data_IF_319204261659
#
_entry.id   IF_319204261659
#
_cell.length_a   1.000
_cell.length_b   1.000
_cell.length_c   1.000
_cell.angle_alpha   90.00
_cell.angle_beta   90.00
_cell.angle_gamma   90.00
#
_symmetry.space_group_name_H-M   'P 1'
#
loop_
_entity.id
_entity.type
_entity.pdbx_description
1 polymer ?
#
# COMPACT_ATOMS: atom_id res chain seq x y z
N UNK A 1 6.24 53.00 21.26
CA UNK A 1 6.05 51.70 22.85
C UNK A 1 5.05 50.82 21.24
N UNK A 2 5.62 49.75 21.48
CA UNK A 2 4.98 48.45 20.96
C UNK A 2 4.14 47.37 21.60
N UNK A 3 2.56 47.06 21.50
CA UNK A 3 1.56 46.34 21.46
C UNK A 3 1.94 45.20 20.48
N UNK A 4 1.40 44.28 21.28
CA UNK A 4 1.40 43.03 20.05
C UNK A 4 -0.55 42.08 20.97
N UNK A 5 -0.40 41.52 19.65
CA UNK A 5 -1.93 40.76 19.60
C UNK A 5 -1.76 39.87 19.08
N UNK A 6 -2.96 38.48 19.28
CA UNK A 6 -2.64 37.20 18.83
C UNK A 6 -4.23 36.98 18.28
N UNK A 7 -4.49 36.69 17.22
CA UNK A 7 -6.17 36.04 16.81
C UNK A 7 -6.08 35.26 15.72
N UNK A 8 -7.23 34.75 15.27
CA UNK A 8 -7.21 34.10 14.71
C UNK A 8 -8.18 34.84 12.91
N UNK A 9 -7.98 34.48 12.05
CA UNK A 9 -8.52 34.75 10.66
C UNK A 9 -8.62 36.20 10.45
N UNK A 10 -9.66 37.16 10.41
CA UNK A 10 -9.60 38.21 9.97
C UNK A 10 -9.66 39.05 11.38
N UNK A 11 -9.89 38.34 12.43
CA UNK A 11 -10.14 38.91 14.10
C UNK A 11 -8.43 38.94 14.76
N UNK A 12 -7.61 39.48 14.27
CA UNK A 12 -6.43 39.40 14.48
C UNK A 12 -5.95 39.70 16.45
N UNK A 13 -7.45 39.72 16.94
CA UNK A 13 -6.58 40.29 18.45
C UNK A 13 -7.87 39.85 19.08
N UNK A 14 -9.02 38.68 18.95
CA UNK A 14 -9.83 37.70 19.32
C UNK A 14 -9.25 36.73 20.19
N UNK A 15 -7.99 36.12 20.28
CA UNK A 15 -7.33 35.27 21.65
C UNK A 15 -6.23 36.34 22.20
N UNK A 16 -5.77 37.09 21.96
CA UNK A 16 -4.74 37.87 23.00
C UNK A 16 -5.02 39.58 22.35
N UNK A 17 -5.97 40.00 22.89
CA UNK A 17 -6.34 41.60 22.41
C UNK A 17 -4.83 42.23 23.12
N UNK A 18 -5.10 43.71 22.39
CA UNK A 18 -3.74 44.59 22.23
C UNK A 18 -3.66 44.94 23.52
N UNK A 19 -1.90 44.09 23.61
CA UNK A 19 -1.54 44.16 25.10
C UNK A 19 -0.15 45.25 24.92
N UNK A 20 0.07 46.21 25.65
CA UNK A 20 1.21 46.77 25.72
C UNK A 20 2.35 46.10 26.15
N UNK A 21 3.60 46.16 25.27
CA UNK A 21 5.16 45.53 25.51
C UNK A 21 5.95 46.65 25.77
N UNK A 22 5.27 48.28 26.19
CA UNK A 22 6.60 49.21 26.64
C UNK A 22 7.23 49.19 25.71
N UNK A 23 9.07 49.35 25.59
CA UNK A 23 10.39 49.34 24.44
C UNK A 23 10.52 47.95 24.39
N UNK A 24 10.03 47.05 24.79
CA UNK A 24 10.22 45.55 24.97
C UNK A 24 10.51 45.05 23.13
N UNK A 25 11.48 44.80 22.98
CA UNK A 25 10.94 43.89 21.23
C UNK A 25 10.25 42.14 21.07
N UNK A 26 10.22 41.57 22.29
CA UNK A 26 9.79 40.17 22.24
C UNK A 26 8.98 39.99 24.09
N UNK A 27 8.17 39.52 23.25
CA UNK A 27 6.89 38.84 24.92
C UNK A 27 6.64 37.57 24.66
N UNK A 28 6.58 36.95 25.78
CA UNK A 28 6.07 35.52 26.16
C UNK A 28 4.58 35.32 26.35
N UNK A 29 3.94 34.85 25.89
CA UNK A 29 2.77 34.76 26.15
C UNK A 29 2.09 33.02 26.77
N UNK A 30 1.66 33.36 27.71
CA UNK A 30 1.11 31.65 28.33
C UNK A 30 -0.36 31.46 27.61
N UNK A 31 -0.94 30.93 27.12
CA UNK A 31 -2.38 30.86 26.96
C UNK A 31 -2.84 29.77 27.65
N UNK A 32 -3.98 29.93 28.11
CA UNK A 32 -4.79 29.06 29.49
C UNK A 32 -6.24 28.69 28.94
N UNK A 33 -6.75 27.64 29.65
CA UNK A 33 -8.45 27.65 29.27
C UNK A 33 -9.10 28.27 27.78
N UNK A 34 -10.07 28.84 27.70
CA UNK A 34 -10.63 29.38 26.93
C UNK A 34 -9.34 30.28 25.40
N UNK A 35 -8.49 30.67 26.18
CA UNK A 35 -7.26 31.03 25.35
C UNK A 35 -6.23 29.90 24.60
N UNK A 36 -6.38 28.90 25.18
CA UNK A 36 -5.60 27.65 24.35
C UNK A 36 -5.62 27.17 23.13
N UNK A 37 -4.92 27.37 22.20
CA UNK A 37 -4.48 27.12 21.03
C UNK A 37 -5.48 25.72 20.87
N UNK A 38 -6.20 25.81 19.40
CA UNK A 38 -6.81 24.71 18.99
C UNK A 38 -6.54 23.79 17.89
N UNK A 39 -6.87 22.88 17.99
CA UNK A 39 -6.18 22.04 16.77
C UNK A 39 -7.03 22.50 15.65
N UNK A 40 -6.19 22.25 14.39
CA UNK A 40 -6.70 22.55 13.08
C UNK A 40 -6.55 24.16 13.00
N UNK A 41 -6.38 24.89 13.41
CA UNK A 41 -6.23 26.71 13.58
C UNK A 41 -5.37 26.89 13.29
N UNK A 42 -5.38 28.31 12.22
CA UNK A 42 -4.40 29.34 12.04
C UNK A 42 -4.36 30.31 13.06
N UNK A 43 -3.16 30.71 13.91
CA UNK A 43 -3.22 31.65 14.93
C UNK A 43 -2.43 32.58 13.87
N UNK A 44 -2.39 34.45 14.35
CA UNK A 44 -1.86 35.37 13.49
C UNK A 44 -0.76 36.10 14.78
N UNK A 45 0.27 36.54 14.42
CA UNK A 45 0.52 37.11 15.63
C UNK A 45 0.74 38.73 15.24
N UNK A 46 0.35 40.04 15.65
CA UNK A 46 -0.28 40.95 14.87
C UNK A 46 1.35 42.36 15.91
N UNK A 47 2.03 42.72 15.62
CA UNK A 47 2.54 43.63 16.53
C UNK A 47 2.32 45.24 16.07
N UNK A 48 2.09 46.09 16.67
CA UNK A 48 1.93 47.51 16.76
C UNK A 48 3.07 48.78 17.15
N UNK A 49 3.49 49.18 16.15
CA UNK A 49 4.53 50.31 16.83
C UNK A 49 3.80 51.51 17.14
N UNK A 50 4.04 52.07 18.06
CA UNK A 50 3.65 53.65 18.09
C UNK A 50 4.02 54.91 18.79
N UNK A 51 4.08 55.81 17.99
CA UNK A 51 4.61 57.01 18.28
C UNK A 51 3.96 58.20 18.82
N UNK A 52 3.88 59.45 18.90
CA UNK A 52 3.18 60.92 18.57
C UNK A 52 2.56 61.07 18.23
N UNK A 53 2.81 60.65 16.64
CA UNK A 53 2.46 61.18 15.12
C UNK A 53 1.84 59.49 14.84
N UNK A 54 1.57 58.55 15.19
CA UNK A 54 0.34 57.79 15.04
C UNK A 54 1.40 56.19 15.05
N UNK A 55 0.76 55.51 14.79
CA UNK A 55 0.48 53.70 14.68
C UNK A 55 1.00 53.27 13.77
N UNK A 56 1.35 52.23 13.36
CA UNK A 56 2.01 50.86 12.22
C UNK A 56 1.60 49.92 12.95
N UNK A 57 1.17 48.93 12.17
CA UNK A 57 0.82 47.41 12.22
C UNK A 57 1.30 46.39 11.63
N UNK A 58 1.99 45.25 11.78
CA UNK A 58 2.63 43.84 11.14
C UNK A 58 1.72 42.95 11.52
N UNK A 59 1.32 42.29 10.77
CA UNK A 59 1.15 40.53 11.16
C UNK A 59 1.89 39.64 10.24
N UNK A 60 1.86 38.25 11.20
CA UNK A 60 2.68 37.52 10.69
C UNK A 60 1.62 37.00 9.75
N UNK A 61 1.63 35.87 8.81
CA UNK A 61 1.28 35.12 7.44
C UNK A 61 0.72 33.79 8.00
N UNK A 62 1.26 33.37 9.89
CA UNK A 62 0.27 32.92 10.46
C UNK A 62 1.10 31.68 11.19
N UNK A 63 0.75 30.65 12.01
CA UNK A 63 1.02 29.53 12.54
C UNK A 63 -0.39 28.42 12.86
N UNK A 64 -0.05 27.06 11.76
CA UNK A 64 -1.10 26.45 11.83
C UNK A 64 -0.80 25.80 13.14
N UNK A 65 -2.10 25.34 14.20
CA UNK A 65 -1.50 24.45 14.80
C UNK A 65 -2.00 23.51 14.78
N UNK A 66 -1.48 21.81 14.85
CA UNK A 66 -1.69 20.98 14.39
C UNK A 66 -1.28 19.74 15.48
N UNK A 67 -2.57 19.60 16.26
CA UNK A 67 -2.40 18.71 17.28
C UNK A 67 -2.68 16.93 17.68
N UNK A 68 -3.20 16.91 16.27
CA UNK A 68 -3.46 15.16 15.28
C UNK A 68 -2.23 14.62 15.05
N UNK A 69 -2.14 13.41 15.54
CA UNK A 69 -1.62 12.37 14.53
C UNK A 69 -1.77 11.93 13.63
N UNK A 70 -1.10 11.64 12.25
CA UNK A 70 -1.62 11.00 10.82
C UNK A 70 -2.30 10.20 10.93
N UNK A 71 -3.15 9.35 10.26
CA UNK A 71 -3.81 8.40 10.34
C UNK A 71 -3.43 7.52 8.93
N UNK A 72 -3.07 6.39 9.31
CA UNK A 72 -2.93 5.14 8.67
C UNK A 72 -4.09 4.54 8.20
N UNK A 73 -4.83 4.36 7.18
CA UNK A 73 -6.06 3.54 6.91
C UNK A 73 -5.74 2.36 6.47
N UNK A 74 -4.55 1.61 5.63
CA UNK A 74 -3.60 0.72 5.18
C UNK A 74 -2.60 0.70 5.10
N UNK A 75 -1.60 -0.71 5.64
CA UNK A 75 -0.98 -1.12 4.74
C UNK A 75 -0.61 -2.18 4.13
N UNK A 76 0.05 -1.94 2.91
CA UNK A 76 -0.64 -3.49 1.92
C UNK A 76 0.54 -3.98 1.51
N UNK A 77 1.33 -5.10 0.68
CA UNK A 77 1.65 -5.54 0.02
C UNK A 77 1.08 -5.77 -1.03
N UNK A 78 2.05 -4.82 -2.29
CA UNK A 78 1.21 -4.22 -3.83
C UNK A 78 0.24 -3.42 -3.15
N UNK A 79 -0.38 -3.09 -4.63
CA UNK A 79 -2.06 -2.52 -4.56
C UNK A 79 -2.89 -3.39 -4.20
N UNK A 80 -3.12 -4.26 -4.52
CA UNK A 80 -3.79 -5.30 -4.38
C UNK A 80 -4.29 -6.10 -3.14
N UNK A 81 -3.16 -6.07 -1.71
CA UNK A 81 -2.67 -6.79 -1.14
C UNK A 81 -2.85 -8.35 -1.17
N UNK A 82 -1.88 -8.30 -0.88
CA UNK A 82 -1.06 -10.34 -1.51
C UNK A 82 -0.56 -11.00 -0.32
N UNK A 83 -1.45 -11.89 0.23
CA UNK A 83 -1.25 -12.80 1.19
C UNK A 83 0.31 -13.50 0.87
N UNK A 84 0.95 -13.70 -0.82
CA UNK A 84 1.62 -14.51 -0.96
C UNK A 84 2.38 -14.02 -2.02
N UNK A 85 3.78 -13.75 -1.88
CA UNK A 85 4.94 -13.29 -3.35
C UNK A 85 5.72 -14.47 -3.46
N UNK A 86 5.94 -14.85 -5.09
CA UNK A 86 6.75 -15.77 -5.56
C UNK A 86 8.30 -15.01 -5.60
N UNK A 87 8.44 -15.90 -6.36
CA UNK A 87 10.64 -15.19 -6.51
C UNK A 87 10.26 -14.07 -7.69
N UNK A 88 9.49 -13.98 -8.22
CA UNK A 88 9.29 -13.12 -9.24
C UNK A 88 8.71 -11.84 -9.07
N UNK A 89 7.91 -11.64 -7.59
CA UNK A 89 7.75 -9.89 -7.49
C UNK A 89 8.43 -9.40 -6.49
N UNK A 90 8.74 -7.92 -7.00
CA UNK A 90 8.54 -7.31 -6.14
C UNK A 90 8.19 -7.13 -4.82
N UNK A 91 8.83 -6.75 -3.76
CA UNK A 91 8.43 -6.69 -2.47
C UNK A 91 7.97 -5.54 -2.06
N UNK A 92 6.75 -4.71 -2.86
CA UNK A 92 6.43 -3.50 -3.05
C UNK A 92 5.36 -3.25 -1.26
N UNK A 93 6.15 -2.24 -1.04
CA UNK A 93 5.12 -1.88 0.45
C UNK A 93 4.53 -0.72 0.07
N UNK A 94 3.12 -0.51 0.65
CA UNK A 94 2.11 0.87 0.64
C UNK A 94 1.66 1.39 1.77
N UNK A 95 2.03 2.36 2.19
CA UNK A 95 1.11 2.71 2.79
C UNK A 95 -0.16 3.73 2.37
N UNK A 96 -1.47 3.52 2.92
CA UNK A 96 -2.52 4.92 2.64
C UNK A 96 -2.67 5.63 3.44
N UNK A 97 -2.24 6.68 4.09
CA UNK A 97 -2.22 8.15 5.09
C UNK A 97 -2.83 9.12 4.28
N UNK A 98 -3.08 9.62 5.61
CA UNK A 98 -3.81 11.11 5.38
C UNK A 98 -3.57 12.37 6.82
N UNK A 99 -3.41 13.54 6.73
CA UNK A 99 -3.44 14.31 7.84
C UNK A 99 -3.77 15.92 6.93
N UNK A 100 -4.13 16.42 8.18
CA UNK A 100 -4.40 17.67 7.80
C UNK A 100 -3.80 18.64 7.68
N UNK A 101 -2.56 18.66 8.33
CA UNK A 101 -1.47 19.49 7.90
C UNK A 101 -0.43 19.21 7.01
N UNK A 102 -0.45 18.00 6.73
CA UNK A 102 0.17 17.00 5.84
C UNK A 102 1.47 15.94 6.49
N UNK A 103 1.81 15.16 5.39
CA UNK A 103 2.63 14.18 5.20
C UNK A 103 3.56 14.76 5.40
N UNK A 104 5.21 14.67 6.30
CA UNK A 104 6.39 14.96 5.97
C UNK A 104 7.51 14.15 5.29
N UNK A 105 7.07 12.77 5.85
CA UNK A 105 8.47 11.39 5.65
C UNK A 105 7.09 10.35 5.88
N UNK A 106 7.56 9.33 5.30
CA UNK A 106 7.27 7.63 5.46
C UNK A 106 8.43 6.70 5.69
N UNK A 107 8.44 5.58 6.42
CA UNK A 107 9.74 4.78 6.65
C UNK A 107 8.74 3.94 6.72
N UNK A 108 9.49 2.42 5.92
CA UNK A 108 9.01 1.34 5.91
C UNK A 108 10.09 0.31 6.31
N UNK A 109 9.37 -0.97 7.10
CA UNK A 109 10.67 -2.05 7.95
C UNK A 109 9.50 -3.17 7.75
N UNK A 110 10.57 -3.97 7.74
CA UNK A 110 9.92 -5.55 7.35
C UNK A 110 10.02 -6.35 9.10
N UNK A 111 9.25 -6.76 9.47
CA UNK A 111 9.31 -7.43 11.01
C UNK A 111 8.89 -9.20 10.81
N UNK A 112 9.35 -9.97 11.65
CA UNK A 112 8.70 -11.15 12.21
C UNK A 112 7.33 -11.04 12.57
N UNK A 113 7.32 -10.22 13.62
CA UNK A 113 6.29 -10.03 14.02
C UNK A 113 5.49 -8.02 13.46
N UNK A 114 4.66 -7.82 14.09
CA UNK A 114 3.58 -6.87 13.31
C UNK A 114 4.80 -5.74 14.18
N UNK A 115 5.24 -4.85 13.84
CA UNK A 115 5.62 -3.82 14.77
C UNK A 115 7.39 -3.82 14.19
N UNK A 116 7.85 -5.31 14.42
CA UNK A 116 8.77 -5.25 13.89
C UNK A 116 9.96 -4.91 12.91
N UNK A 117 11.19 -4.49 13.42
CA UNK A 117 12.25 -4.48 11.94
C UNK A 117 13.44 -5.38 12.31
N UNK A 118 12.94 -6.25 12.81
CA UNK A 118 13.97 -7.31 12.46
C UNK A 118 14.85 -8.16 11.53
N UNK A 119 14.06 -7.84 10.32
CA UNK A 119 14.21 -8.22 9.13
C UNK A 119 14.74 -7.36 7.84
N UNK A 120 13.92 -6.31 7.79
CA UNK A 120 14.15 -4.92 7.40
C UNK A 120 14.01 -3.53 7.66
N UNK A 121 15.55 -2.90 8.61
CA UNK A 121 15.39 -1.64 9.37
C UNK A 121 14.47 -0.74 8.72
N UNK A 122 13.96 0.01 9.51
CA UNK A 122 13.00 0.93 9.17
C UNK A 122 14.24 1.88 8.44
N UNK A 123 13.29 2.15 7.33
CA UNK A 123 13.89 3.15 5.59
C UNK A 123 13.16 4.14 5.48
N UNK A 124 13.73 5.09 5.43
CA UNK A 124 12.86 6.26 4.73
C UNK A 124 12.37 6.14 3.35
N UNK A 125 11.08 6.62 2.81
CA UNK A 125 10.98 6.73 1.59
C UNK A 125 10.45 7.93 1.03
N UNK A 126 10.57 8.75 0.17
CA UNK A 126 10.07 10.20 -0.92
C UNK A 126 8.49 9.82 -1.56
N UNK A 127 8.36 8.56 -1.02
CA UNK A 127 6.92 8.51 -1.44
C UNK A 127 5.94 7.65 -0.28
N UNK A 128 4.40 7.34 -0.30
CA UNK A 128 4.07 6.49 -0.01
C UNK A 128 3.69 4.93 0.05
N UNK A 129 5.10 4.50 -0.63
CA UNK A 129 5.43 3.31 -1.10
C UNK A 129 7.54 2.97 -1.29
N UNK A 130 7.79 1.72 -0.85
CA UNK A 130 8.78 1.36 -1.03
C UNK A 130 8.80 0.09 -1.58
N UNK A 131 10.12 -0.34 -2.40
CA UNK A 131 10.32 -1.32 -2.60
C UNK A 131 11.29 -2.04 -2.10
N UNK A 132 11.19 -3.03 -1.20
CA UNK A 132 12.06 -3.90 -0.56
C UNK A 132 12.83 -5.05 -1.11
N UNK A 133 13.67 -5.22 -0.77
CA UNK A 133 14.24 -6.94 -1.18
C UNK A 133 13.64 -7.80 -0.25
N UNK A 134 12.96 -8.78 -0.84
CA UNK A 134 12.61 -9.88 -0.16
C UNK A 134 13.01 -11.39 -0.80
N UNK A 135 14.13 -11.33 -1.51
CA UNK A 135 14.57 -12.63 -2.00
C UNK A 135 15.58 -13.24 -1.05
N UNK A 136 15.96 -13.01 0.42
CA UNK A 136 15.76 -13.72 1.37
C UNK A 136 15.59 -13.82 2.32
N UNK A 137 13.86 -13.94 2.55
CA UNK A 137 13.31 -13.75 2.92
C UNK A 137 12.96 -15.53 2.92
N UNK A 138 12.18 -16.36 4.06
CA UNK A 138 12.13 -18.02 3.95
C UNK A 138 10.72 -18.21 3.63
N UNK A 139 10.68 -19.55 2.99
CA UNK A 139 9.32 -20.29 2.81
C UNK A 139 8.54 -20.35 3.67
N UNK A 140 6.82 -20.25 3.59
CA UNK A 140 5.94 -20.21 4.60
C UNK A 140 6.05 -19.30 5.88
N UNK A 141 7.16 -18.74 6.20
CA UNK A 141 7.31 -18.01 7.29
C UNK A 141 6.33 -16.58 6.69
N UNK A 142 5.55 -16.41 8.32
CA UNK A 142 4.92 -14.85 8.01
C UNK A 142 5.56 -13.91 8.25
N UNK A 143 5.66 -12.86 7.30
CA UNK A 143 6.30 -11.66 7.90
C UNK A 143 5.18 -10.59 7.69
N UNK A 144 5.15 -9.34 8.41
CA UNK A 144 4.75 -8.27 8.21
C UNK A 144 5.35 -6.91 7.48
N UNK A 145 5.17 -6.18 6.90
CA UNK A 145 5.39 -4.98 6.29
C UNK A 145 4.65 -3.87 7.33
N UNK A 146 5.23 -2.87 7.96
CA UNK A 146 4.96 -2.06 8.54
C UNK A 146 5.29 -0.62 8.15
N UNK A 147 4.35 0.92 8.52
CA UNK A 147 4.74 1.95 7.62
C UNK A 147 4.93 2.67 9.27
N UNK A 148 5.59 3.48 8.87
CA UNK A 148 6.19 5.00 10.07
C UNK A 148 5.43 6.30 9.66
N UNK A 149 4.45 6.80 9.54
CA UNK A 149 4.25 7.90 8.88
C UNK A 149 4.43 9.11 10.30
N UNK A 150 5.01 10.57 9.56
CA UNK A 150 5.38 11.50 10.30
C UNK A 150 4.71 13.14 9.77
N UNK A 151 4.01 13.51 9.78
CA UNK A 151 3.45 14.51 9.75
C UNK A 151 4.45 15.59 9.92
N UNK A 152 4.02 17.47 9.42
CA UNK A 152 4.38 18.42 9.21
C UNK A 152 4.73 18.99 10.60
N UNK A 153 4.39 18.63 11.77
CA UNK A 153 5.24 19.46 12.96
C UNK A 153 6.09 18.21 13.64
N UNK A 154 5.85 16.71 13.63
CA UNK A 154 6.17 15.61 14.12
C UNK A 154 5.91 14.54 14.57
N UNK A 155 4.22 15.41 14.85
CA UNK A 155 3.70 13.68 15.13
C UNK A 155 4.02 12.20 14.67
N UNK A 156 3.80 10.81 14.69
CA UNK A 156 3.84 9.97 13.99
C UNK A 156 3.27 8.40 15.08
N UNK A 157 2.51 8.26 13.38
CA UNK A 157 1.76 7.27 13.47
C UNK A 157 2.30 5.83 13.10
N UNK A 158 2.51 4.73 13.64
CA UNK A 158 2.65 3.04 12.77
C UNK A 158 1.44 2.27 12.76
N UNK A 159 1.90 1.53 11.88
CA UNK A 159 0.80 0.87 11.63
C UNK A 159 1.12 -0.21 10.78
N UNK A 160 0.38 -1.80 10.52
CA UNK A 160 1.36 -2.62 9.92
C UNK A 160 0.69 -3.35 9.10
N UNK A 161 0.70 -4.18 8.12
CA UNK A 161 0.04 -4.97 7.15
C UNK A 161 -0.86 -6.24 7.94
N UNK A 162 -1.36 -7.18 7.43
CA UNK A 162 -2.18 -8.20 8.16
C UNK A 162 -1.47 -9.63 8.20
N UNK A 163 -0.06 -9.41 7.03
CA UNK A 163 1.46 -9.83 7.32
C UNK A 163 1.07 -10.84 5.50
N UNK A 164 2.36 -11.21 5.36
CA UNK A 164 2.53 -12.01 3.79
C UNK A 164 3.51 -13.15 3.79
N UNK A 165 3.73 -13.66 2.91
CA UNK A 165 4.61 -15.25 3.04
C UNK A 165 5.04 -15.36 1.56
N UNK A 166 6.24 -15.90 1.50
CA UNK A 166 7.01 -16.55 0.42
C UNK A 166 6.47 -17.76 -0.31
N UNK A 167 6.24 -17.47 -1.08
CA UNK A 167 6.14 -19.24 -2.12
C UNK A 167 7.57 -19.34 -3.05
N UNK A 168 8.37 -20.22 -2.57
CA UNK A 168 9.21 -20.69 -3.80
C UNK A 168 9.07 -21.46 -4.44
N UNK A 169 8.32 -22.64 -4.60
CA UNK A 169 8.04 -23.62 -4.93
C UNK A 169 7.33 -23.56 -6.07
N UNK A 170 7.44 -24.65 -6.93
CA UNK A 170 6.24 -25.13 -8.04
C UNK A 170 5.61 -25.65 -7.82
N UNK A 171 4.29 -25.49 -8.72
CA UNK A 171 2.97 -26.31 -8.50
C UNK A 171 3.89 -28.19 -8.37
N UNK A 172 3.01 -28.81 -8.07
CA UNK A 172 2.94 -30.23 -8.24
C UNK A 172 2.44 -30.83 -9.70
N UNK A 173 2.86 -31.75 -10.25
CA UNK A 173 2.68 -31.91 -11.18
C UNK A 173 1.45 -33.16 -11.43
N UNK A 174 0.36 -32.89 -11.98
CA UNK A 174 -0.49 -33.64 -11.11
C UNK A 174 -0.95 -34.69 -12.64
N UNK A 175 -2.12 -34.75 -12.80
CA UNK A 175 -2.74 -36.30 -14.15
C UNK A 175 -2.90 -35.25 -15.19
N UNK A 176 -3.40 -35.78 -16.33
CA UNK A 176 -3.90 -35.30 -17.60
C UNK A 176 -4.48 -36.52 -18.04
N UNK A 177 -5.32 -37.17 -18.87
CA UNK A 177 -6.13 -37.78 -19.77
C UNK A 177 -7.30 -37.23 -20.56
N UNK A 178 -7.28 -37.85 -21.83
CA UNK A 178 -7.86 -37.77 -23.01
C UNK A 178 -9.11 -39.60 -22.65
N UNK A 179 -10.63 -38.61 -23.07
CA UNK A 179 -11.65 -39.36 -22.39
C UNK A 179 -11.04 -41.44 -23.40
N UNK A 180 -10.38 -41.17 -24.51
CA UNK A 180 -10.16 -42.38 -25.35
C UNK A 180 -9.24 -42.36 -25.99
N UNK A 181 -8.21 -42.70 -26.08
CA UNK A 181 -7.36 -42.75 -27.42
C UNK A 181 -7.11 -42.83 -28.25
N UNK A 182 -8.98 -43.06 -29.07
CA UNK A 182 -9.42 -43.20 -30.12
C UNK A 182 -10.38 -42.27 -30.26
N UNK A 183 -11.05 -41.70 -31.61
CA UNK A 183 -12.42 -41.02 -31.54
C UNK A 183 -12.50 -40.66 -32.63
N UNK A 184 -14.10 -40.53 -33.11
CA UNK A 184 -14.37 -40.84 -34.38
C UNK A 184 -14.97 -38.95 -34.79
N UNK A 185 -15.03 -38.18 -33.38
CA UNK A 185 -15.43 -36.86 -33.65
C UNK A 185 -14.43 -36.23 -33.96
N UNK A 186 -14.11 -35.49 -35.07
CA UNK A 186 -12.89 -34.67 -35.81
C UNK A 186 -13.34 -33.29 -35.19
N UNK A 187 -14.36 -32.76 -34.62
CA UNK A 187 -15.17 -31.56 -34.43
C UNK A 187 -14.69 -31.19 -32.68
N UNK A 188 -14.23 -31.84 -31.39
CA UNK A 188 -13.76 -31.58 -30.66
C UNK A 188 -12.91 -32.53 -30.11
N UNK A 189 -12.29 -32.19 -28.48
CA UNK A 189 -11.41 -32.92 -28.01
C UNK A 189 -12.27 -32.69 -26.63
N UNK A 190 -11.93 -34.02 -25.73
CA UNK A 190 -11.95 -33.26 -24.23
C UNK A 190 -11.20 -34.34 -23.26
N UNK A 191 -10.70 -32.78 -22.34
CA UNK A 191 -9.53 -33.23 -21.60
C UNK A 191 -10.24 -33.33 -20.10
N UNK A 192 -9.59 -34.30 -19.66
CA UNK A 192 -9.69 -34.31 -17.89
C UNK A 192 -8.51 -33.84 -17.39
N UNK A 193 -7.99 -33.42 -16.15
CA UNK A 193 -6.57 -33.53 -15.11
C UNK A 193 -6.77 -32.94 -13.68
N UNK A 194 -6.42 -34.00 -13.08
CA UNK A 194 -6.40 -34.00 -11.70
C UNK A 194 -5.23 -34.05 -10.90
N UNK A 195 -5.39 -33.90 -9.81
CA UNK A 195 -4.06 -33.97 -9.04
C UNK A 195 -2.97 -33.32 -8.85
N UNK A 196 -2.91 -31.90 -9.51
CA UNK A 196 -2.51 -30.92 -9.60
C UNK A 196 -2.33 -29.88 -8.10
N UNK A 197 -1.63 -30.31 -7.53
CA UNK A 197 -1.46 -29.24 -6.38
C UNK A 197 -0.28 -28.30 -5.97
N UNK A 198 -0.25 -27.48 -4.95
CA UNK A 198 0.42 -26.41 -4.53
C UNK A 198 0.51 -26.45 -2.83
N UNK A 199 1.77 -26.61 -2.54
CA UNK A 199 1.98 -26.53 -0.97
C UNK A 199 1.44 -25.12 -0.51
N UNK A 200 1.68 -24.22 -0.93
CA UNK A 200 1.43 -22.87 -0.38
C UNK A 200 0.56 -22.33 -0.90
N UNK A 201 1.18 -21.28 -1.98
CA UNK A 201 0.20 -20.38 -2.38
C UNK A 201 -1.34 -20.82 -3.53
N UNK A 202 -1.46 -21.85 -3.97
CA UNK A 202 -2.26 -22.58 -4.09
C UNK A 202 -1.58 -22.85 -6.07
N UNK A 203 -2.49 -23.01 -6.78
CA UNK A 203 -2.70 -23.44 -8.45
C UNK A 203 -3.35 -21.93 -8.96
N UNK A 204 -2.42 -20.86 -9.12
CA UNK A 204 -3.41 -19.50 -9.68
C UNK A 204 -4.13 -19.98 -11.13
N UNK A 205 -3.18 -20.68 -11.99
CA UNK A 205 -4.45 -20.64 -13.60
C UNK A 205 -4.15 -22.06 -13.87
N UNK A 206 -4.83 -22.91 -14.76
CA UNK A 206 -4.95 -24.22 -15.42
C UNK A 206 -4.45 -23.65 -16.97
N UNK A 207 -3.39 -24.32 -17.88
CA UNK A 207 -3.53 -23.68 -18.89
C UNK A 207 -3.56 -24.82 -19.91
N UNK A 208 -4.31 -25.09 -21.28
CA UNK A 208 -4.15 -26.09 -22.29
C UNK A 208 -3.71 -25.70 -23.24
N UNK A 209 -3.45 -26.88 -24.14
CA UNK A 209 -3.21 -26.47 -25.56
C UNK A 209 -3.44 -27.73 -26.54
N UNK A 210 -2.98 -27.72 -27.76
CA UNK A 210 -3.28 -28.72 -28.52
C UNK A 210 -2.43 -28.99 -29.54
N UNK A 211 -1.04 -29.64 -29.76
CA UNK A 211 -0.63 -29.59 -31.05
C UNK A 211 -0.24 -30.90 -31.81
N UNK A 212 0.19 -30.94 -32.88
CA UNK A 212 0.20 -32.26 -33.98
C UNK A 212 1.96 -33.03 -33.27
N UNK A 213 2.30 -32.72 -32.46
CA UNK A 213 3.50 -33.19 -31.80
C UNK A 213 3.87 -33.05 -30.25
N UNK A 214 3.87 -33.60 -29.02
CA UNK A 214 4.10 -32.97 -27.95
C UNK A 214 5.03 -31.84 -27.76
N UNK A 215 4.29 -31.20 -27.37
CA UNK A 215 4.94 -29.77 -26.85
C UNK A 215 4.43 -28.77 -27.69
N UNK A 216 4.11 -29.30 -28.79
CA UNK A 216 3.29 -27.88 -29.62
C UNK A 216 1.93 -27.28 -29.10
N UNK A 217 1.87 -26.28 -30.02
CA UNK A 217 0.13 -25.76 -29.75
C UNK A 217 -0.05 -25.11 -31.22
N UNK A 218 0.22 -25.96 -31.95
CA UNK A 218 -0.69 -25.55 -33.52
C UNK A 218 -1.84 -25.93 -33.73
N UNK A 219 -2.32 -26.79 -32.73
CA UNK A 219 -4.06 -26.84 -33.39
C UNK A 219 -4.77 -25.80 -32.34
N UNK A 220 -4.50 -25.83 -31.04
CA UNK A 220 -4.75 -24.87 -30.16
C UNK A 220 -3.39 -24.35 -29.17
N UNK A 221 -3.49 -22.92 -29.34
CA UNK A 221 -2.75 -22.15 -28.96
C UNK A 221 -2.88 -21.98 -27.46
N UNK A 222 -1.75 -21.77 -26.09
CA UNK A 222 -1.71 -22.19 -24.95
C UNK A 222 -2.77 -21.17 -24.44
N UNK A 223 -3.59 -21.59 -24.02
CA UNK A 223 -5.34 -20.75 -23.57
C UNK A 223 -5.28 -21.39 -21.95
N UNK A 224 -5.45 -19.99 -21.24
CA UNK A 224 -6.18 -20.05 -19.86
C UNK A 224 -7.24 -20.61 -19.93
N UNK A 225 -7.72 -21.53 -18.75
CA UNK A 225 -8.87 -22.15 -18.41
C UNK A 225 -9.76 -21.19 -17.00
N UNK A 226 -8.84 -20.41 -16.85
CA UNK A 226 -9.54 -19.20 -15.62
C UNK A 226 -8.86 -19.77 -14.33
N UNK A 227 -9.69 -18.78 -13.41
CA UNK A 227 -8.87 -19.24 -11.97
C UNK A 227 -9.91 -19.94 -11.44
N UNK A 228 -10.22 -20.80 -10.59
CA UNK A 228 -10.86 -21.98 -9.46
C UNK A 228 -10.36 -22.45 -9.19
N UNK A 229 -9.40 -22.61 -8.57
CA UNK A 229 -8.76 -23.60 -8.38
C UNK A 229 -8.64 -24.69 -7.53
N UNK A 230 -9.67 -24.64 -6.78
CA UNK A 230 -9.96 -26.11 -5.60
C UNK A 230 -10.89 -27.24 -6.62
N UNK A 231 -10.38 -27.26 -7.87
CA UNK A 231 -10.70 -28.76 -8.40
C UNK A 231 -10.34 -29.68 -8.09
N UNK A 232 -10.44 -30.73 -7.34
CA UNK A 232 -9.72 -32.08 -7.19
C UNK A 232 -9.66 -32.59 -8.81
N UNK A 233 -10.42 -32.55 -9.52
CA UNK A 233 -10.43 -32.63 -11.57
C UNK A 233 -11.17 -31.52 -12.06
N UNK A 234 -10.63 -31.30 -12.77
CA UNK A 234 -11.40 -30.37 -14.34
C UNK A 234 -11.52 -31.39 -15.54
N UNK A 235 -12.75 -30.85 -15.67
CA UNK A 235 -13.02 -31.30 -17.23
C UNK A 235 -13.44 -30.51 -17.83
N UNK A 236 -12.52 -30.84 -19.45
CA UNK A 236 -13.09 -29.29 -20.26
C UNK A 236 -13.57 -30.10 -21.78
N UNK A 237 -14.59 -29.60 -22.55
CA UNK A 237 -14.50 -29.90 -23.84
C UNK A 237 -14.36 -28.53 -24.64
N UNK A 238 -13.90 -28.69 -25.67
CA UNK A 238 -13.13 -27.81 -26.65
C UNK A 238 -13.36 -28.35 -27.95
N UNK A 239 -14.66 -27.26 -28.79
CA UNK A 239 -15.27 -27.72 -29.84
C UNK A 239 -14.56 -26.62 -31.15
N UNK A 240 -15.28 -27.14 -32.03
CA UNK A 240 -15.08 -25.96 -33.42
C UNK A 240 -13.77 -26.39 -34.31
N UNK A 241 -13.13 -27.38 -33.96
CA UNK A 241 -11.92 -28.07 -34.19
C UNK A 241 -11.79 -28.82 -35.51
N UNK A 242 -11.37 -28.90 -36.38
CA UNK A 242 -10.97 -29.87 -37.58
C UNK A 242 -9.93 -30.86 -37.60
N UNK A 243 -9.93 -31.72 -36.67
CA UNK A 243 -8.86 -32.58 -36.78
C UNK A 243 -9.03 -33.80 -37.91
N UNK A 244 -7.88 -34.13 -37.92
CA UNK A 244 -7.63 -34.98 -39.32
C UNK A 244 -7.33 -36.94 -38.96
N UNK A 245 -7.97 -37.34 -39.96
CA UNK A 245 -7.98 -38.55 -39.62
C UNK A 245 -6.63 -39.07 -39.57
N UNK A 246 -6.14 -40.48 -38.43
CA UNK A 246 -5.60 -40.67 -38.93
C UNK A 246 -4.10 -39.89 -37.85
N UNK A 247 -4.44 -38.61 -37.74
CA UNK A 247 -3.30 -37.94 -37.37
C UNK A 247 -3.33 -38.24 -35.67
N UNK A 248 -2.65 -38.44 -34.90
CA UNK A 248 -2.35 -38.18 -33.34
C UNK A 248 -2.34 -36.71 -32.57
N UNK A 249 -2.88 -35.96 -32.12
CA UNK A 249 -2.73 -34.83 -31.05
C UNK A 249 -2.19 -34.75 -29.43
N UNK A 250 -1.43 -34.30 -29.41
CA UNK A 250 -1.15 -34.05 -27.93
C UNK A 250 -1.62 -33.05 -27.48
#
# INVERSE_FOLDING_TARGET
>A
TYDYAIGTGNLKNNIVDWTANSTDTSAIVTLSGAGQLQNSTTYFFSVRGSNDQGSVTITTDGVFVDLEEPMISSVTEFKTDLDWFGPSIDGHIFANASDNGGITKYEFSIGSSAGLDDIMPWTASDSNSYLADVSSLSEDVTYYSNARVTDVVGNVVTQSSDGFKMDITNPILGNISIGNEYQSDTSKVTYVWSDFDDLHSGIADYQYSLGTESGLTDVIPRTSFGLNADFASVSITIGGLSLQNEQTYY
#
